data_IF_449030870598
#
_entry.id   IF_449030870598
#
_cell.length_a   1.000
_cell.length_b   1.000
_cell.length_c   1.000
_cell.angle_alpha   90.00
_cell.angle_beta   90.00
_cell.angle_gamma   90.00
#
_symmetry.space_group_name_H-M   'P 1'
#
loop_
_entity.id
_entity.type
_entity.pdbx_description
1 polymer ?
#
# COMPACT_ATOMS: atom_id res chain seq x y z
N UNK A 1 15.71 -18.69 3.53
CA UNK A 1 14.94 -17.76 4.38
C UNK A 1 15.90 -17.76 6.44
N UNK A 2 16.15 -16.89 6.14
CA UNK A 2 17.09 -16.52 7.85
C UNK A 2 15.99 -16.57 8.54
N UNK A 3 16.13 -16.98 10.10
CA UNK A 3 15.20 -16.83 11.40
C UNK A 3 14.57 -15.71 11.37
N UNK A 4 15.79 -14.34 11.14
CA UNK A 4 15.26 -13.06 11.27
C UNK A 4 14.44 -12.63 10.04
N UNK A 5 14.23 -12.96 8.85
CA UNK A 5 13.66 -13.15 7.33
C UNK A 5 12.04 -13.62 8.03
N UNK A 6 12.37 -14.81 8.47
CA UNK A 6 10.84 -15.44 9.09
C UNK A 6 9.76 -14.33 9.75
N UNK A 7 10.78 -14.03 11.11
CA UNK A 7 9.95 -13.27 11.93
C UNK A 7 9.42 -12.19 11.05
N UNK A 8 10.23 -10.94 10.53
CA UNK A 8 9.82 -10.37 9.64
C UNK A 8 8.55 -10.21 8.83
N UNK A 9 8.46 -11.98 7.95
CA UNK A 9 7.58 -11.81 7.04
C UNK A 9 6.27 -12.04 7.86
N UNK A 10 6.29 -12.84 8.98
CA UNK A 10 5.27 -12.83 10.08
C UNK A 10 4.73 -11.44 10.41
N UNK A 11 5.59 -11.04 11.11
CA UNK A 11 5.55 -9.34 11.63
C UNK A 11 4.22 -8.49 10.27
N UNK A 12 4.88 -8.55 8.94
CA UNK A 12 4.37 -8.03 8.16
C UNK A 12 2.59 -8.34 7.72
N UNK A 13 2.62 -10.11 7.80
CA UNK A 13 1.39 -10.28 7.62
C UNK A 13 -0.11 -10.39 8.73
N UNK A 14 0.84 -9.63 9.99
CA UNK A 14 -0.10 -9.67 10.97
C UNK A 14 -0.48 -8.27 10.68
N UNK A 15 0.38 -7.08 9.95
CA UNK A 15 0.10 -5.97 9.87
C UNK A 15 -0.85 -5.27 8.33
N UNK A 16 -0.70 -6.14 7.87
CA UNK A 16 -1.80 -6.62 6.59
C UNK A 16 -3.27 -7.39 6.63
N UNK A 17 -2.75 -8.42 7.86
CA UNK A 17 -4.18 -8.55 8.56
C UNK A 17 -4.79 -7.77 9.05
N UNK A 18 -4.24 -6.83 10.21
CA UNK A 18 -4.95 -5.94 10.70
C UNK A 18 -5.66 -5.15 9.54
N UNK A 19 -4.99 -4.41 8.47
CA UNK A 19 -5.74 -3.59 7.86
C UNK A 19 -6.51 -3.82 7.29
N UNK A 20 -6.28 -5.16 6.70
CA UNK A 20 -7.38 -5.83 6.04
C UNK A 20 -8.94 -5.87 7.15
N UNK A 21 -8.47 -5.97 8.44
CA UNK A 21 -9.69 -6.17 9.15
C UNK A 21 -10.07 -4.78 8.96
N UNK A 22 -9.59 -4.22 9.31
CA UNK A 22 -9.76 -2.69 8.94
C UNK A 22 -10.82 -1.83 8.18
N UNK A 23 -10.63 -2.59 7.46
CA UNK A 23 -11.30 -2.63 5.87
C UNK A 23 -12.59 -3.60 5.48
N UNK A 24 -12.52 -4.13 6.60
CA UNK A 24 -13.56 -5.01 5.94
C UNK A 24 -13.74 -6.55 5.14
N UNK A 25 -12.04 -6.72 5.29
CA UNK A 25 -11.83 -7.83 3.79
C UNK A 25 -12.07 -8.47 4.48
N UNK A 26 -13.12 -10.23 3.84
CA UNK A 26 -12.87 -11.19 4.26
C UNK A 26 -11.88 -11.86 4.39
N UNK A 27 -11.57 -13.13 4.69
CA UNK A 27 -10.64 -13.38 5.54
C UNK A 27 -9.27 -12.58 5.45
N UNK A 28 -9.22 -12.13 6.64
CA UNK A 28 -8.29 -11.10 6.59
C UNK A 28 -7.13 -11.68 6.37
N UNK A 29 -6.57 -12.67 7.47
CA UNK A 29 -5.37 -13.04 7.83
C UNK A 29 -4.98 -14.05 6.03
N UNK A 30 -5.83 -15.02 5.92
CA UNK A 30 -5.72 -15.51 4.45
C UNK A 30 -4.88 -14.99 3.30
N UNK A 31 -5.78 -14.16 3.23
CA UNK A 31 -5.57 -12.96 2.35
C UNK A 31 -4.31 -12.06 2.48
N UNK A 32 -3.90 -11.89 3.98
CA UNK A 32 -2.66 -11.27 3.85
C UNK A 32 -1.68 -11.94 3.55
N UNK A 33 -1.67 -13.32 4.40
CA UNK A 33 -0.66 -14.15 3.84
C UNK A 33 0.00 -14.61 2.14
N UNK A 34 -1.39 -14.70 1.93
CA UNK A 34 -1.31 -14.77 0.13
C UNK A 34 -0.69 -13.48 -0.01
N UNK A 35 -0.87 -12.16 -0.32
CA UNK A 35 -0.29 -11.11 -0.62
C UNK A 35 0.92 -11.52 -0.38
N UNK A 36 1.85 -11.49 0.81
CA UNK A 36 3.04 -11.62 1.14
C UNK A 36 3.75 -12.77 0.72
N UNK A 37 2.69 -14.12 0.25
CA UNK A 37 3.77 -14.51 -1.13
C UNK A 37 4.01 -14.33 -2.05
N UNK A 38 3.12 -13.81 -2.50
CA UNK A 38 2.75 -12.75 -3.87
C UNK A 38 3.49 -11.68 -4.14
N UNK A 39 4.30 -11.28 -2.87
CA UNK A 39 5.05 -10.18 -3.34
C UNK A 39 6.09 -10.63 -3.45
N UNK A 40 6.67 -12.04 -2.11
CA UNK A 40 8.63 -12.29 -2.18
C UNK A 40 8.14 -13.23 -3.32
N UNK A 41 7.35 -13.75 -3.99
CA UNK A 41 7.69 -14.19 -5.34
C UNK A 41 7.81 -12.89 -6.27
N UNK A 42 7.34 -12.04 -6.55
CA UNK A 42 7.56 -10.70 -7.08
C UNK A 42 8.84 -9.90 -6.67
N UNK A 43 9.59 -10.69 -5.83
CA UNK A 43 11.09 -9.88 -5.20
C UNK A 43 11.19 -9.06 -4.12
N UNK A 44 9.63 -8.99 -3.68
CA UNK A 44 9.79 -8.17 -2.54
C UNK A 44 10.59 -8.54 -1.26
N UNK A 45 11.30 -7.62 -0.83
CA UNK A 45 11.66 -8.20 0.56
C UNK A 45 11.28 -7.02 1.45
N UNK A 46 10.60 -8.08 2.79
CA UNK A 46 10.28 -6.71 3.76
C UNK A 46 11.48 -6.17 4.27
N UNK A 47 11.29 -4.64 4.56
CA UNK A 47 12.43 -4.04 5.19
C UNK A 47 12.77 -3.90 6.37
N UNK A 48 13.51 -3.89 6.75
CA UNK A 48 14.14 -4.26 8.49
C UNK A 48 13.68 -3.15 9.18
N UNK A 49 13.73 -2.28 9.07
CA UNK A 49 13.29 -0.95 9.28
C UNK A 49 12.00 -0.68 9.91
N UNK A 50 11.12 -1.48 9.36
CA UNK A 50 9.96 -1.27 9.71
C UNK A 50 9.22 -2.62 10.65
N UNK A 51 10.42 -3.19 10.89
CA UNK A 51 9.47 -4.38 11.94
C UNK A 51 10.26 -3.53 13.49
N UNK A 52 11.47 -3.29 13.81
CA UNK A 52 11.51 -2.84 14.96
C UNK A 52 11.72 -1.75 14.96
N UNK A 53 12.28 -0.56 14.05
CA UNK A 53 12.32 0.71 14.22
C UNK A 53 11.27 1.51 14.56
N UNK A 54 11.61 2.91 14.80
CA UNK A 54 10.31 4.02 14.91
C UNK A 54 10.45 4.20 13.40
N UNK A 55 9.03 4.79 12.92
CA UNK A 55 9.08 4.59 11.15
C UNK A 55 10.27 6.01 10.95
N UNK A 56 10.52 5.78 9.37
CA UNK A 56 11.76 6.48 9.74
C UNK A 56 11.17 8.10 9.13
N UNK A 57 11.85 9.07 9.83
CA UNK A 57 11.97 10.48 9.63
C UNK A 57 11.33 10.95 8.45
N UNK A 58 9.96 11.03 8.40
CA UNK A 58 9.51 11.43 7.38
C UNK A 58 10.38 12.89 7.15
N UNK A 59 11.30 13.02 5.94
CA UNK A 59 12.05 13.77 5.25
C UNK A 59 10.50 14.79 4.05
N UNK A 60 11.05 15.86 4.12
CA UNK A 60 10.10 16.60 3.15
C UNK A 60 10.52 16.06 2.18
N UNK A 61 9.67 15.79 0.75
CA UNK A 61 10.07 15.63 -0.19
C UNK A 61 11.08 16.38 -1.10
N UNK A 62 11.78 16.06 -1.67
CA UNK A 62 12.48 17.50 -2.69
C UNK A 62 12.06 18.05 -3.50
N UNK A 63 12.60 19.45 -3.61
CA UNK A 63 11.94 20.10 -4.04
C UNK A 63 11.15 19.44 -5.67
N UNK A 64 11.95 19.03 -6.68
CA UNK A 64 12.07 18.28 -7.94
C UNK A 64 10.14 16.93 -7.14
N UNK A 65 10.61 16.53 -6.34
CA UNK A 65 9.63 15.35 -6.05
C UNK A 65 8.35 16.06 -5.35
N UNK A 66 8.32 17.34 -4.97
CA UNK A 66 6.91 18.32 -5.04
C UNK A 66 6.63 18.46 -6.33
N UNK A 67 7.06 18.97 -7.33
CA UNK A 67 6.90 19.72 -8.87
C UNK A 67 6.50 18.22 -9.43
N UNK A 68 6.92 16.94 -9.14
CA UNK A 68 6.40 16.07 -9.78
C UNK A 68 4.64 15.93 -9.05
N UNK A 69 4.91 16.08 -7.77
CA UNK A 69 3.70 15.79 -7.08
C UNK A 69 2.05 16.12 -7.81
N UNK A 70 2.89 17.68 -7.25
CA UNK A 70 1.97 18.82 -8.01
C UNK A 70 1.32 18.69 -9.62
N UNK A 71 2.30 18.28 -10.56
CA UNK A 71 1.80 17.90 -11.74
C UNK A 71 0.95 16.33 -11.99
N UNK A 72 1.13 15.47 -11.45
CA UNK A 72 0.11 14.38 -11.15
C UNK A 72 -0.98 14.45 -10.70
N UNK A 73 -1.50 15.47 -9.84
CA UNK A 73 -2.56 15.93 -9.04
C UNK A 73 -3.32 16.99 -9.93
N UNK A 74 -2.89 17.95 -11.15
CA UNK A 74 -3.35 18.34 -12.37
C UNK A 74 -4.06 17.54 -13.06
N UNK A 75 -2.83 16.33 -13.58
CA UNK A 75 -3.23 15.08 -14.51
C UNK A 75 -4.75 14.46 -13.84
N UNK A 76 -5.00 14.45 -12.18
CA UNK A 76 -5.56 13.19 -11.98
C UNK A 76 -7.03 14.50 -11.86
N UNK A 77 -6.77 15.82 -11.51
CA UNK A 77 -7.76 16.63 -11.73
C UNK A 77 -8.76 16.63 -12.96
N UNK A 78 -7.88 17.12 -14.28
CA UNK A 78 -8.18 16.60 -15.17
C UNK A 78 -9.19 15.65 -15.46
N UNK A 79 -8.54 14.85 -15.31
CA UNK A 79 -9.25 13.23 -15.53
C UNK A 79 -10.38 12.64 -14.55
N UNK A 80 -10.61 13.99 -13.39
CA UNK A 80 -11.93 13.42 -12.52
C UNK A 80 -12.80 14.56 -13.38
N UNK A 81 -12.63 16.03 -13.78
CA UNK A 81 -13.66 16.97 -14.56
C UNK A 81 -14.16 16.42 -15.82
N UNK A 82 -13.38 15.06 -16.15
CA UNK A 82 -13.71 14.52 -17.45
C UNK A 82 -14.60 12.82 -17.31
N UNK A 83 -14.56 12.72 -15.72
CA UNK A 83 -15.96 11.88 -16.00
C UNK A 83 -17.03 11.95 -16.25
N UNK A 84 -17.81 11.12 -17.41
CA UNK A 84 -19.00 11.80 -17.98
C UNK A 84 -20.07 11.24 -16.80
N UNK A 85 -21.12 11.70 -16.28
CA UNK A 85 -21.98 11.69 -15.48
C UNK A 85 -22.89 10.54 -15.96
N UNK A 86 -22.76 9.41 -14.96
CA UNK A 86 -23.29 7.84 -15.57
C UNK A 86 -24.92 8.68 -15.39
N UNK A 87 -25.04 8.77 -16.48
CA UNK A 87 -26.73 9.41 -16.64
C UNK A 87 -27.53 8.81 -15.72
N UNK A 88 -28.09 9.52 -14.83
CA UNK A 88 -29.24 9.41 -14.45
C UNK A 88 -30.41 9.51 -14.84
N UNK A 89 -30.92 8.11 -14.81
CA UNK A 89 -32.07 7.48 -15.80
C UNK A 89 -32.22 6.23 -16.49
N UNK A 90 -32.03 4.68 -15.74
CA UNK A 90 -32.59 3.83 -16.16
C UNK A 90 -33.53 3.54 -15.38
N UNK A 91 -34.82 3.81 -15.55
CA UNK A 91 -36.01 3.16 -15.06
C UNK A 91 -35.83 2.69 -13.66
#
# INVERSE_FOLDING_TARGET
MTPQQAAMVAKTEQRIADRFTELGVPHPAESAKRLVEDLLRAGWRPWPALVDGPPPRRVAPSAVAQAELAKAREVLAEKRGHRPELADGAR
#
